data_IF_729184395068
#
_entry.id   IF_729184395068
#
_cell.length_a   1.000
_cell.length_b   1.000
_cell.length_c   1.000
_cell.angle_alpha   90.00
_cell.angle_beta   90.00
_cell.angle_gamma   90.00
#
_symmetry.space_group_name_H-M   'P 1'
#
loop_
_entity.id
_entity.type
_entity.pdbx_description
1 polymer ?
#
# COMPACT_ATOMS: atom_id res chain seq x y z
N UNK A 1 43.87 16.85 11.68
CA UNK A 1 42.56 16.11 11.03
C UNK A 1 42.25 16.65 10.05
N UNK A 2 42.16 16.03 8.62
CA UNK A 2 41.88 16.87 7.19
C UNK A 2 40.37 17.20 7.23
N UNK A 3 39.66 18.42 6.53
CA UNK A 3 38.05 18.39 6.67
C UNK A 3 37.96 17.31 5.30
N UNK A 4 37.03 17.27 5.47
CA UNK A 4 35.87 16.44 4.58
C UNK A 4 35.19 17.16 3.34
N UNK A 5 35.73 16.92 2.26
CA UNK A 5 34.82 17.91 1.07
C UNK A 5 33.24 17.29 1.02
N UNK A 6 32.69 17.95 0.92
CA UNK A 6 31.05 16.90 0.03
C UNK A 6 30.98 17.27 -1.06
N UNK A 7 30.18 16.08 -1.28
CA UNK A 7 29.80 16.55 -3.09
C UNK A 7 30.73 16.16 -4.03
N UNK A 8 31.66 15.56 -3.67
CA UNK A 8 32.88 15.46 -4.22
C UNK A 8 32.95 14.69 -5.46
N UNK A 9 32.50 13.45 -5.30
CA UNK A 9 32.37 12.18 -6.23
C UNK A 9 31.96 12.10 -7.52
N UNK A 10 32.35 12.05 -8.47
CA UNK A 10 31.91 12.58 -10.02
C UNK A 10 32.30 13.15 -10.46
N UNK A 11 33.26 12.76 -11.42
CA UNK A 11 34.00 13.98 -12.45
C UNK A 11 33.35 14.14 -13.85
N UNK A 12 33.53 15.37 -14.54
CA UNK A 12 32.90 15.54 -15.75
C UNK A 12 32.98 14.59 -16.42
N UNK A 13 33.79 13.38 -16.79
CA UNK A 13 33.80 12.39 -17.24
C UNK A 13 34.01 11.09 -16.57
N UNK A 14 33.61 11.06 -15.10
CA UNK A 14 33.47 9.69 -14.43
C UNK A 14 31.93 9.95 -13.67
N UNK A 15 30.62 9.47 -14.31
CA UNK A 15 29.47 9.32 -14.06
C UNK A 15 29.25 8.28 -13.20
N UNK A 16 29.94 7.06 -12.81
CA UNK A 16 29.68 6.16 -12.10
C UNK A 16 29.63 6.61 -10.66
N UNK A 17 30.37 7.66 -10.44
CA UNK A 17 30.44 8.40 -8.84
C UNK A 17 29.50 9.38 -9.00
N UNK A 18 28.95 10.05 -9.69
CA UNK A 18 28.07 10.84 -9.22
C UNK A 18 26.51 10.47 -8.76
N UNK A 19 25.42 11.62 -8.07
CA UNK A 19 24.51 11.19 -7.90
C UNK A 19 23.42 10.49 -9.09
N UNK A 20 23.53 10.98 -10.48
CA UNK A 20 23.06 10.44 -11.60
C UNK A 20 23.36 8.48 -11.82
N UNK A 21 24.62 8.43 -11.49
CA UNK A 21 24.93 7.23 -11.99
C UNK A 21 24.87 6.47 -10.27
N UNK A 22 24.78 6.42 -9.31
CA UNK A 22 23.61 5.93 -8.19
C UNK A 22 22.41 5.99 -8.12
N UNK A 23 21.81 7.07 -8.38
CA UNK A 23 20.12 7.08 -9.18
C UNK A 23 20.15 5.75 -10.31
N UNK A 24 20.57 5.59 -11.20
CA UNK A 24 21.14 4.83 -12.20
C UNK A 24 21.05 3.28 -11.96
N UNK A 25 21.97 3.08 -10.93
CA UNK A 25 22.05 1.96 -9.76
C UNK A 25 20.90 1.34 -9.10
N UNK A 26 20.17 2.61 -8.62
CA UNK A 26 19.41 1.91 -8.06
C UNK A 26 17.88 1.63 -8.64
N UNK A 27 17.60 2.54 -10.02
CA UNK A 27 17.18 1.72 -10.81
C UNK A 27 17.74 0.42 -11.69
N UNK A 28 18.48 0.33 -11.93
CA UNK A 28 18.62 -1.10 -12.61
C UNK A 28 18.70 -2.15 -11.38
N UNK A 29 18.41 -1.68 -9.94
CA UNK A 29 18.73 -2.97 -9.09
C UNK A 29 17.09 -2.92 -9.03
N UNK A 30 16.25 -1.89 -9.12
CA UNK A 30 14.53 -2.18 -9.43
C UNK A 30 14.11 -3.54 -10.58
N UNK A 31 15.09 -3.04 -11.46
CA UNK A 31 14.13 -3.60 -12.57
C UNK A 31 15.02 -5.04 -13.00
N UNK A 32 16.07 -5.54 -12.71
CA UNK A 32 16.80 -6.69 -12.00
C UNK A 32 15.42 -7.26 -10.85
N UNK A 33 15.62 -6.89 -9.92
CA UNK A 33 14.44 -7.23 -8.87
C UNK A 33 13.28 -7.92 -9.83
N UNK A 34 12.64 -6.79 -10.31
CA UNK A 34 11.52 -7.43 -10.98
C UNK A 34 11.68 -8.72 -12.38
N UNK A 35 12.87 -8.50 -12.79
CA UNK A 35 12.86 -9.60 -14.15
C UNK A 35 13.32 -11.06 -13.24
N UNK A 36 13.78 -11.04 -11.80
CA UNK A 36 13.85 -12.14 -10.75
C UNK A 36 13.18 -12.33 -9.93
N UNK A 37 11.77 -11.67 -10.02
CA UNK A 37 11.06 -12.07 -9.08
C UNK A 37 10.41 -13.50 -9.20
N UNK A 38 10.55 -14.14 -8.69
CA UNK A 38 9.25 -15.25 -9.05
C UNK A 38 7.88 -15.09 -9.48
N UNK A 39 7.94 -16.11 -10.72
CA UNK A 39 6.81 -16.10 -11.36
C UNK A 39 5.24 -16.28 -10.82
N UNK A 40 5.37 -17.39 -10.25
CA UNK A 40 4.04 -17.77 -9.80
C UNK A 40 4.34 -16.29 -8.48
N UNK A 41 5.12 -16.02 -7.78
CA UNK A 41 4.65 -14.97 -6.68
C UNK A 41 3.94 -13.78 -7.55
N UNK A 42 5.30 -13.02 -8.70
CA UNK A 42 4.85 -11.80 -9.00
C UNK A 42 3.43 -12.09 -9.67
N UNK A 43 3.25 -13.36 -10.31
CA UNK A 43 1.47 -13.41 -10.64
C UNK A 43 0.40 -13.25 -9.81
N UNK A 44 0.66 -13.77 -8.41
CA UNK A 44 -0.45 -13.85 -7.32
C UNK A 44 -0.17 -12.70 -6.68
N UNK A 45 0.69 -11.88 -6.48
CA UNK A 45 0.88 -10.44 -5.81
C UNK A 45 0.20 -9.08 -6.67
N UNK A 46 -0.79 -8.56 -6.10
CA UNK A 46 -1.33 -7.64 -6.78
C UNK A 46 -0.33 -6.48 -7.05
N UNK A 47 -0.76 -6.00 -8.38
CA UNK A 47 0.29 -5.05 -8.80
C UNK A 47 0.46 -4.20 -8.57
N UNK A 48 -0.74 -3.31 -7.37
CA UNK A 48 0.21 -2.31 -6.66
C UNK A 48 0.76 -2.03 -5.77
N UNK A 49 0.98 -3.54 -4.82
CA UNK A 49 1.90 -3.90 -3.55
C UNK A 49 3.08 -3.64 -4.23
N UNK A 50 3.20 -5.03 -5.84
CA UNK A 50 4.66 -4.72 -6.00
C UNK A 50 5.62 -3.61 -6.92
N UNK A 51 4.23 -2.55 -7.13
CA UNK A 51 4.95 -1.53 -7.98
C UNK A 51 5.72 -0.39 -6.72
N UNK A 52 4.78 -0.69 -5.14
CA UNK A 52 5.16 -0.53 -4.15
C UNK A 52 6.63 -0.90 -3.37
N UNK A 53 6.72 -1.88 -3.47
CA UNK A 53 7.50 -2.78 -2.99
C UNK A 53 8.30 -2.23 -4.12
N UNK A 54 8.71 -2.23 -5.18
CA UNK A 54 9.91 -1.63 -6.07
C UNK A 54 9.71 -0.40 -6.11
N UNK A 55 8.95 0.40 -5.57
CA UNK A 55 9.44 1.81 -5.34
C UNK A 55 10.03 2.06 -4.55
N UNK A 56 10.00 1.30 -2.93
CA UNK A 56 10.54 1.57 -1.99
C UNK A 56 11.93 0.92 -1.78
N UNK A 57 12.27 -0.25 -2.70
CA UNK A 57 13.47 -0.41 -3.14
C UNK A 57 14.47 0.44 -4.11
N UNK A 58 14.05 1.33 -5.10
CA UNK A 58 14.59 2.34 -6.28
C UNK A 58 14.43 3.43 -5.65
N UNK A 59 13.42 4.00 -4.80
CA UNK A 59 13.62 5.58 -4.40
C UNK A 59 15.14 5.77 -3.10
N UNK A 60 15.02 6.93 -3.17
CA UNK A 60 16.15 7.37 -2.68
C UNK A 60 15.52 8.85 -1.44
N UNK A 61 15.80 8.70 -0.83
CA UNK A 61 15.65 9.75 0.30
C UNK A 61 16.99 11.03 0.40
N UNK A 62 16.77 11.99 0.07
CA UNK A 62 17.80 12.96 0.25
C UNK A 62 17.94 13.80 1.87
N UNK A 63 19.00 13.69 2.16
CA UNK A 63 19.13 14.26 3.58
C UNK A 63 18.47 15.69 3.97
N UNK A 64 18.24 15.85 5.05
CA UNK A 64 17.74 16.55 5.15
C UNK A 64 18.21 17.24 6.81
N UNK A 65 18.92 18.72 6.62
CA UNK A 65 19.70 18.76 8.08
C UNK A 65 18.22 19.23 9.27
N UNK A 66 18.50 18.93 10.01
CA UNK A 66 17.82 19.40 11.52
C UNK A 66 18.84 20.19 12.53
N UNK A 67 18.66 21.90 11.77
CA UNK A 67 19.31 22.70 12.46
C UNK A 67 19.06 23.15 13.49
N UNK A 68 17.63 23.11 13.93
CA UNK A 68 17.36 23.36 15.30
C UNK A 68 17.49 22.48 16.12
N UNK A 69 18.16 21.34 16.25
CA UNK A 69 18.71 20.51 16.60
C UNK A 69 19.97 20.38 17.02
N UNK A 70 20.91 21.76 16.29
CA UNK A 70 22.22 21.61 16.25
C UNK A 70 22.27 22.39 17.53
N UNK A 71 23.49 21.24 18.20
CA UNK A 71 24.51 21.64 19.20
C UNK A 71 26.00 22.30 19.20
N UNK A 72 26.78 22.78 20.22
CA UNK A 72 27.77 23.09 20.01
C UNK A 72 28.59 22.04 20.86
N UNK A 73 29.67 21.61 20.90
CA UNK A 73 30.74 20.84 21.31
C UNK A 73 31.70 22.46 22.64
N UNK A 74 32.22 21.28 23.29
CA UNK A 74 33.35 22.44 24.19
C UNK A 74 33.90 23.01 23.14
N UNK A 75 34.54 24.19 23.59
CA UNK A 75 35.71 24.84 22.45
C UNK A 75 36.86 24.12 22.90
N UNK A 76 38.18 23.52 21.65
CA UNK A 76 39.04 23.34 21.95
C UNK A 76 39.83 23.87 21.41
N UNK A 77 41.50 23.96 21.84
CA UNK A 77 42.46 25.02 21.17
C UNK A 77 42.97 23.54 20.13
N UNK A 78 43.50 24.40 19.03
CA UNK A 78 44.07 23.41 17.92
C UNK A 78 45.57 23.82 17.65
N UNK A 79 46.57 23.34 17.41
CA UNK A 79 47.37 23.52 16.31
C UNK A 79 47.23 24.23 14.55
N UNK A 80 47.22 25.47 14.67
CA UNK A 80 47.04 25.86 13.25
C UNK A 80 48.86 26.40 12.49
N UNK A 81 48.69 25.46 11.44
CA UNK A 81 50.06 25.70 10.59
C UNK A 81 49.73 27.17 9.75
N UNK A 82 50.50 28.17 9.71
CA UNK A 82 50.35 29.48 8.80
C UNK A 82 51.71 29.38 8.17
N UNK A 83 51.61 30.20 7.15
CA UNK A 83 52.77 30.53 6.12
C UNK A 83 53.14 31.82 6.62
N UNK A 84 54.03 32.22 7.46
CA UNK A 84 54.74 33.86 7.74
C UNK A 84 55.97 33.95 6.75
N UNK A 85 56.00 34.82 5.60
CA UNK A 85 57.40 35.55 4.89
C UNK A 85 58.43 34.11 4.68
N UNK A 86 57.12 32.94 4.40
CA UNK A 86 57.84 31.85 3.43
C UNK A 86 58.10 30.38 4.16
N UNK A 87 58.44 30.66 5.96
CA UNK A 87 58.97 29.88 6.98
C UNK A 87 57.21 29.35 7.29
N UNK A 88 57.13 27.91 7.79
CA UNK A 88 55.78 27.04 8.53
C UNK A 88 56.58 27.69 10.09
N UNK A 89 55.52 28.03 10.59
CA UNK A 89 55.02 28.45 11.73
C UNK A 89 53.59 28.20 12.35
N UNK A 90 53.38 27.67 13.50
CA UNK A 90 52.50 26.93 14.18
C UNK A 90 52.17 27.84 15.30
N UNK A 91 50.30 28.32 15.24
CA UNK A 91 49.86 29.01 16.13
C UNK A 91 48.73 28.42 16.78
N UNK A 92 48.97 28.31 18.06
CA UNK A 92 47.71 27.85 19.09
C UNK A 92 46.30 28.31 18.96
N UNK A 93 44.93 27.80 18.36
CA UNK A 93 43.85 28.86 18.05
C UNK A 93 42.52 27.79 18.76
N UNK A 94 41.55 28.79 19.06
CA UNK A 94 40.18 28.26 19.31
C UNK A 94 39.53 27.43 18.20
N UNK A 95 39.36 26.61 18.38
CA UNK A 95 38.20 25.66 17.29
C UNK A 95 37.22 25.96 18.15
N UNK A 96 35.71 26.28 17.35
CA UNK A 96 34.36 26.02 17.99
C UNK A 96 33.62 25.02 17.01
N UNK A 97 33.18 24.08 17.43
CA UNK A 97 32.43 22.90 16.21
C UNK A 97 30.62 22.63 16.42
N UNK A 98 30.09 23.25 15.74
CA UNK A 98 28.65 23.07 15.92
C UNK A 98 28.42 21.75 15.27
N UNK A 99 27.97 20.99 16.04
CA UNK A 99 27.25 19.26 15.02
C UNK A 99 25.40 19.87 14.90
N UNK A 100 25.12 19.25 13.67
CA UNK A 100 24.15 19.24 12.78
C UNK A 100 23.63 18.03 12.48
N UNK A 101 22.55 17.68 13.14
CA UNK A 101 22.29 16.20 13.42
C UNK A 101 21.70 16.28 11.65
N UNK A 102 21.05 14.93 11.23
CA UNK A 102 20.29 14.80 9.75
C UNK A 102 19.64 13.55 9.73
N UNK A 103 18.44 13.62 8.47
CA UNK A 103 18.04 12.84 8.87
C UNK A 103 18.24 12.42 6.97
N UNK A 104 17.74 11.22 6.63
CA UNK A 104 17.80 10.41 5.32
C UNK A 104 19.53 9.62 4.88
N UNK A 105 19.85 9.49 3.77
CA UNK A 105 20.99 9.00 2.94
C UNK A 105 21.83 9.39 3.13
N UNK A 106 23.56 9.17 3.82
CA UNK A 106 24.35 10.00 4.52
C UNK A 106 25.53 10.02 3.14
N UNK A 107 24.58 8.97 2.27
CA UNK A 107 25.99 8.94 0.65
C UNK A 107 25.75 10.14 0.15
N UNK A 108 24.35 10.26 -0.15
CA UNK A 108 24.15 11.69 -1.00
C UNK A 108 25.21 12.52 -0.73
N UNK A 109 26.02 13.03 0.88
CA UNK A 109 26.59 14.09 1.05
C UNK A 109 27.43 14.27 0.50
N UNK A 110 28.20 12.71 -0.12
CA UNK A 110 29.57 12.15 -0.83
C UNK A 110 29.70 12.60 -2.73
N UNK A 111 28.03 12.58 -3.20
CA UNK A 111 27.84 12.54 -4.55
C UNK A 111 27.51 13.75 -5.26
N UNK A 112 28.14 13.65 -6.28
CA UNK A 112 27.93 15.52 -6.42
C UNK A 112 26.38 15.48 -7.82
N UNK A 113 25.73 16.15 -7.45
CA UNK A 113 24.67 16.86 -8.08
C UNK A 113 24.59 17.18 -9.66
N UNK A 114 23.60 17.25 -10.26
CA UNK A 114 23.82 17.69 -12.07
C UNK A 114 24.34 19.30 -12.02
N UNK A 115 23.92 19.87 -10.86
CA UNK A 115 24.25 20.83 -10.50
C UNK A 115 25.30 21.38 -9.42
N UNK A 116 26.29 22.31 -9.75
CA UNK A 116 27.47 22.08 -8.36
C UNK A 116 28.36 23.82 -8.93
N UNK A 117 28.88 24.13 -7.56
CA UNK A 117 29.68 25.38 -7.57
C UNK A 117 31.36 24.71 -7.60
N UNK A 118 32.51 25.69 -7.74
CA UNK A 118 33.74 25.48 -7.80
C UNK A 118 34.50 25.33 -6.60
N UNK A 119 33.46 26.07 -5.46
CA UNK A 119 33.77 25.88 -3.92
C UNK A 119 32.42 25.15 -3.11
N UNK A 120 32.81 23.40 -3.45
CA UNK A 120 31.70 22.52 -2.72
C UNK A 120 31.91 22.84 -1.15
N UNK A 121 31.11 21.93 -0.92
CA UNK A 121 30.92 22.56 0.81
C UNK A 121 32.08 21.58 1.71
N UNK A 122 32.95 21.65 2.60
CA UNK A 122 33.88 21.10 3.73
C UNK A 122 32.96 21.12 4.86
N UNK A 123 33.53 20.29 5.61
CA UNK A 123 33.21 19.71 7.04
C UNK A 123 34.74 19.80 8.06
N UNK A 124 34.42 19.47 8.89
CA UNK A 124 35.41 18.87 10.22
C UNK A 124 34.84 17.06 9.42
N UNK A 125 34.13 16.42 9.90
CA UNK A 125 33.26 15.47 10.03
C UNK A 125 32.25 15.15 9.03
N UNK A 126 31.99 13.82 9.08
CA UNK A 126 30.58 13.39 8.48
C UNK A 126 30.33 12.27 9.20
N UNK A 127 29.73 11.94 10.24
CA UNK A 127 29.98 10.57 11.14
C UNK A 127 28.80 10.12 11.64
N UNK A 128 27.94 8.96 11.22
CA UNK A 128 26.67 8.96 11.70
C UNK A 128 25.62 9.62 11.23
N UNK A 129 24.60 10.63 11.76
CA UNK A 129 23.64 10.69 10.94
C UNK A 129 23.92 12.64 11.74
N UNK A 130 25.43 13.03 11.75
CA UNK A 130 25.80 14.26 12.37
C UNK A 130 26.52 14.60 10.63
N UNK A 131 26.65 16.04 11.24
CA UNK A 131 27.84 16.92 10.30
C UNK A 131 28.46 17.89 11.28
N UNK A 132 29.99 17.74 11.60
CA UNK A 132 30.59 18.48 12.30
C UNK A 132 30.97 20.00 11.42
N UNK A 133 30.72 20.62 11.64
CA UNK A 133 30.92 22.41 11.11
C UNK A 133 31.96 22.96 11.70
N UNK A 134 33.20 23.20 11.59
CA UNK A 134 34.12 23.94 12.08
C UNK A 134 34.64 24.97 12.18
N UNK A 135 34.86 25.93 13.13
CA UNK A 135 35.24 27.66 12.88
C UNK A 135 36.45 27.95 13.17
N UNK A 136 37.81 27.90 12.67
CA UNK A 136 38.82 28.40 13.63
C UNK A 136 38.98 30.40 13.38
N UNK A 137 39.58 30.36 14.67
CA UNK A 137 40.10 31.91 15.12
C UNK A 137 39.04 33.01 14.24
N UNK A 138 38.00 32.71 14.25
CA UNK A 138 37.07 34.16 14.23
C UNK A 138 37.20 35.28 15.76
N UNK A 139 36.84 36.19 15.72
CA UNK A 139 37.18 37.09 15.94
C UNK A 139 36.17 36.86 17.63
N UNK A 140 36.00 37.32 18.61
CA UNK A 140 35.42 37.26 19.75
C UNK A 140 33.75 37.90 19.55
N UNK A 141 33.57 38.30 18.62
CA UNK A 141 32.47 38.72 17.99
C UNK A 141 31.34 37.37 17.87
N UNK A 142 30.52 37.06 18.58
CA UNK A 142 29.08 35.74 18.43
C UNK A 142 28.60 36.45 16.97
N UNK A 143 28.42 37.53 16.69
CA UNK A 143 27.49 37.53 15.52
C UNK A 143 28.16 37.09 14.37
N UNK A 144 29.33 37.33 14.23
CA UNK A 144 30.06 36.65 12.93
C UNK A 144 30.19 35.55 13.09
N UNK A 145 30.66 34.63 13.80
CA UNK A 145 30.90 33.32 14.21
C UNK A 145 29.58 33.07 13.67
N UNK A 146 27.90 33.23 14.42
CA UNK A 146 26.97 32.86 13.93
C UNK A 146 26.67 33.07 12.29
N UNK A 147 26.46 34.15 12.43
CA UNK A 147 26.78 34.62 10.28
C UNK A 147 27.35 33.61 9.94
N UNK A 148 29.22 32.81 10.40
CA UNK A 148 30.24 32.16 9.59
C UNK A 148 29.17 30.26 9.61
N UNK A 149 28.88 30.22 10.28
CA UNK A 149 27.92 29.00 10.48
C UNK A 149 26.82 29.10 9.80
N UNK A 150 26.07 29.64 9.57
CA UNK A 150 24.67 30.06 8.86
C UNK A 150 25.07 29.70 7.42
N UNK A 151 26.57 30.64 6.96
CA UNK A 151 27.02 30.52 5.80
C UNK A 151 27.35 29.30 5.17
N UNK A 152 27.60 28.33 6.12
CA UNK A 152 28.27 26.87 5.98
C UNK A 152 27.17 26.03 6.22
N UNK A 153 26.29 26.02 6.86
CA UNK A 153 25.19 25.62 6.38
C UNK A 153 24.00 25.78 5.08
N UNK A 154 23.68 27.07 4.90
CA UNK A 154 23.58 27.66 3.31
C UNK A 154 24.32 26.72 2.60
N UNK A 155 25.01 27.30 2.18
CA UNK A 155 26.32 26.30 1.30
C UNK A 155 25.90 24.99 1.32
N UNK A 156 25.81 24.34 2.36
CA UNK A 156 25.10 22.69 2.03
C UNK A 156 24.10 22.22 2.01
N UNK A 157 22.81 23.49 2.67
CA UNK A 157 21.79 23.43 1.76
C UNK A 157 21.13 23.63 0.57
N UNK A 158 22.26 24.63 -0.18
CA UNK A 158 22.17 24.56 -1.74
C UNK A 158 22.62 23.25 -2.40
N UNK A 159 23.54 22.60 -2.04
CA UNK A 159 23.53 21.43 -2.58
C UNK A 159 22.65 20.33 -2.41
N UNK A 160 22.19 20.30 -1.26
CA UNK A 160 20.95 19.46 -1.07
C UNK A 160 20.32 19.44 -1.54
N UNK A 161 19.41 21.22 -1.69
CA UNK A 161 18.26 21.14 -2.71
C UNK A 161 18.98 20.61 -3.86
N UNK A 162 19.63 20.81 -4.35
CA UNK A 162 19.83 20.50 -6.06
C UNK A 162 19.98 19.04 -5.94
N UNK A 163 20.70 18.23 -5.10
CA UNK A 163 20.11 17.16 -4.90
C UNK A 163 18.43 16.59 -4.92
N UNK A 164 18.05 16.90 -4.04
CA UNK A 164 16.76 16.80 -3.79
C UNK A 164 15.94 16.65 -5.00
N UNK A 165 16.12 17.72 -5.77
CA UNK A 165 15.53 18.29 -6.81
C UNK A 165 15.46 17.01 -7.89
N UNK A 166 17.01 16.65 -8.24
CA UNK A 166 17.61 14.92 -9.08
C UNK A 166 16.87 13.95 -8.68
N UNK A 167 16.49 13.83 -7.24
CA UNK A 167 16.29 12.27 -6.19
C UNK A 167 14.66 12.58 -6.39
N UNK A 168 13.94 13.47 -6.66
CA UNK A 168 12.57 14.15 -6.79
C UNK A 168 12.13 13.96 -8.26
N UNK A 169 12.84 13.91 -9.33
CA UNK A 169 11.99 13.59 -10.23
C UNK A 169 12.81 12.20 -10.36
N UNK A 170 14.03 11.76 -10.51
CA UNK A 170 14.29 10.06 -10.12
C UNK A 170 12.79 9.30 -9.52
N UNK A 171 12.89 9.87 -8.23
CA UNK A 171 11.54 8.78 -7.38
C UNK A 171 10.06 9.28 -8.26
N UNK A 172 9.78 10.27 -8.85
CA UNK A 172 8.82 10.80 -9.84
C UNK A 172 8.67 9.79 -10.83
N UNK A 173 9.47 9.87 -11.61
CA UNK A 173 9.80 8.49 -12.51
C UNK A 173 9.88 7.10 -12.11
N UNK A 174 10.18 6.85 -11.69
CA UNK A 174 10.11 5.18 -11.19
C UNK A 174 8.57 5.26 -10.71
N UNK A 175 7.98 6.01 -10.23
CA UNK A 175 6.58 5.82 -9.89
C UNK A 175 5.67 5.92 -10.52
N UNK A 176 6.35 6.48 -12.19
CA UNK A 176 5.03 6.60 -13.09
C UNK A 176 5.98 5.52 -14.25
N UNK A 177 6.74 4.55 -13.94
CA UNK A 177 7.10 3.63 -15.26
C UNK A 177 7.00 2.42 -14.61
N UNK A 178 7.13 2.42 -13.26
CA UNK A 178 7.05 0.77 -12.89
C UNK A 178 5.39 -0.13 -12.95
N UNK A 179 4.42 0.98 -12.70
CA UNK A 179 2.98 0.07 -13.46
C UNK A 179 3.48 -0.63 -14.46
N UNK A 180 3.72 0.32 -15.32
CA UNK A 180 3.99 -0.57 -16.88
C UNK A 180 4.80 -1.86 -17.17
N UNK A 181 5.70 -1.15 -16.75
CA UNK A 181 7.25 -2.15 -16.59
C UNK A 181 6.12 -3.73 -15.90
N UNK A 182 5.99 -3.74 -14.71
CA UNK A 182 5.09 -4.78 -13.91
C UNK A 182 4.48 -5.41 -15.19
N UNK A 183 3.38 -4.51 -15.43
CA UNK A 183 2.32 -5.01 -16.20
C UNK A 183 2.92 -5.60 -17.50
N UNK A 184 3.70 -5.24 -18.24
CA UNK A 184 4.63 -6.00 -19.67
C UNK A 184 4.90 -7.15 -18.93
N UNK A 185 5.95 -7.31 -17.86
CA UNK A 185 6.01 -8.49 -17.30
C UNK A 185 5.37 -9.51 -16.89
N UNK A 186 4.25 -9.38 -16.10
CA UNK A 186 3.33 -10.24 -15.83
C UNK A 186 2.42 -10.23 -17.26
N UNK A 187 2.46 -9.92 -18.21
CA UNK A 187 2.14 -10.60 -19.66
C UNK A 187 2.81 -11.23 -20.58
N UNK A 188 4.04 -11.37 -20.03
CA UNK A 188 5.22 -12.02 -20.63
C UNK A 188 4.91 -13.66 -20.00
N UNK A 189 5.13 -13.25 -18.59
CA UNK A 189 5.12 -14.83 -17.91
C UNK A 189 3.49 -15.44 -18.21
N UNK A 190 2.30 -15.05 -18.41
CA UNK A 190 1.26 -15.13 -18.89
C UNK A 190 1.05 -15.81 -20.46
N UNK A 191 1.53 -15.38 -20.70
CA UNK A 191 1.92 -15.92 -22.45
C UNK A 191 2.40 -16.71 -22.76
N UNK A 192 3.93 -17.26 -21.68
CA UNK A 192 4.91 -17.88 -21.65
C UNK A 192 4.09 -19.49 -21.26
N UNK A 193 3.16 -18.78 -20.36
CA UNK A 193 2.23 -20.10 -19.47
C UNK A 193 1.34 -21.06 -20.79
N UNK A 194 0.99 -19.76 -21.31
CA UNK A 194 -0.35 -20.74 -22.78
C UNK A 194 0.37 -21.37 -23.36
N UNK A 195 1.34 -21.04 -23.86
CA UNK A 195 2.11 -21.60 -24.84
C UNK A 195 3.06 -22.48 -24.21
N UNK A 196 3.01 -22.57 -22.94
CA UNK A 196 3.72 -24.09 -22.47
C UNK A 196 2.30 -25.20 -21.96
N UNK A 197 0.87 -24.52 -21.70
CA UNK A 197 -0.54 -25.69 -21.74
C UNK A 197 -0.28 -26.23 -23.29
N UNK A 198 -0.16 -25.05 -24.49
CA UNK A 198 -0.50 -25.40 -25.54
C UNK A 198 0.50 -26.46 -26.04
N UNK A 199 1.81 -26.87 -25.41
CA UNK A 199 2.66 -28.28 -25.86
C UNK A 199 2.27 -29.08 -25.14
N UNK A 200 1.51 -29.24 -24.76
CA UNK A 200 1.06 -30.49 -23.75
C UNK A 200 2.38 -30.88 -23.20
N UNK A 201 3.01 -31.11 -23.02
CA UNK A 201 4.06 -31.66 -22.30
C UNK A 201 3.91 -31.48 -20.74
N UNK A 202 4.10 -32.44 -19.61
CA UNK A 202 4.25 -31.98 -18.37
C UNK A 202 5.49 -31.61 -17.66
N UNK A 203 4.88 -30.07 -17.13
CA UNK A 203 6.07 -29.25 -16.66
C UNK A 203 6.22 -30.19 -15.15
N UNK A 204 7.51 -30.25 -15.16
CA UNK A 204 8.42 -30.58 -13.61
C UNK A 204 8.46 -28.98 -12.77
N UNK A 205 7.78 -28.93 -11.82
CA UNK A 205 7.81 -27.91 -11.03
C UNK A 205 9.55 -28.11 -10.20
N UNK A 206 9.93 -27.04 -10.06
CA UNK A 206 11.06 -26.69 -8.65
C UNK A 206 10.67 -27.64 -7.17
N UNK A 207 11.73 -28.50 -6.63
CA UNK A 207 11.11 -28.59 -5.36
C UNK A 207 11.20 -27.70 -3.84
N UNK A 208 11.60 -26.84 -4.52
CA UNK A 208 12.35 -25.38 -3.17
C UNK A 208 11.49 -24.18 -3.22
N UNK A 209 10.06 -24.58 -3.92
CA UNK A 209 9.03 -23.40 -3.13
C UNK A 209 8.43 -23.81 -1.90
N UNK A 210 8.44 -25.27 -1.21
CA UNK A 210 8.08 -25.38 0.15
C UNK A 210 8.88 -25.01 1.09
N UNK A 211 8.83 -24.10 1.67
CA UNK A 211 9.15 -23.94 3.14
C UNK A 211 8.05 -22.68 3.52
N UNK A 212 7.64 -23.28 4.54
CA UNK A 212 6.53 -22.63 5.61
C UNK A 212 5.29 -23.62 5.51
N UNK A 213 5.19 -24.68 6.12
CA UNK A 213 3.77 -24.99 6.77
C UNK A 213 4.24 -25.84 7.47
N UNK A 214 3.79 -26.15 9.21
CA UNK A 214 4.24 -26.81 10.12
C UNK A 214 2.29 -28.39 9.98
N UNK A 215 3.07 -29.39 10.77
CA UNK A 215 2.15 -30.62 10.21
C UNK A 215 0.96 -30.28 11.58
N UNK A 216 0.06 -31.18 11.07
CA UNK A 216 -0.67 -32.54 11.94
C UNK A 216 -2.18 -32.82 10.94
N UNK A 217 -2.49 -34.20 11.70
CA UNK A 217 -3.06 -35.08 10.76
C UNK A 217 -4.08 -35.27 11.34
N UNK A 218 -4.94 -36.07 10.34
CA UNK A 218 -6.18 -36.91 10.06
C UNK A 218 -7.00 -37.29 11.06
N UNK A 219 -8.32 -37.53 11.44
CA UNK A 219 -9.06 -38.97 11.63
C UNK A 219 -10.17 -39.77 10.66
N UNK A 220 -10.55 -40.37 10.05
CA UNK A 220 -10.95 -41.24 10.61
C UNK A 220 -10.53 -42.62 9.90
N UNK A 221 -11.60 -43.47 10.60
CA UNK A 221 -11.44 -45.19 10.69
C UNK A 221 -11.98 -46.09 9.89
N UNK A 222 -11.41 -47.32 9.41
CA UNK A 222 -11.85 -48.60 8.70
C UNK A 222 -13.07 -48.90 8.80
N UNK A 223 -13.19 -50.15 7.64
CA UNK A 223 -12.76 -51.18 7.44
C UNK A 223 -12.38 -51.65 5.91
N UNK A 224 -11.70 -52.71 6.02
CA UNK A 224 -10.19 -53.35 5.15
C UNK A 224 -11.15 -54.49 4.66
N UNK A 225 -10.70 -55.15 3.51
CA UNK A 225 -9.03 -55.30 2.98
C UNK A 225 -8.87 -55.01 0.91
N UNK A 226 -7.82 -54.50 0.67
CA UNK A 226 -6.36 -54.44 1.24
C UNK A 226 -5.40 -53.35 0.40
N UNK A 227 -4.58 -52.89 1.09
CA UNK A 227 -3.54 -51.80 0.11
C UNK A 227 -2.33 -52.75 -0.30
N UNK A 228 -2.14 -51.65 -1.31
CA UNK A 228 -0.88 -50.49 -1.00
C UNK A 228 -1.31 -49.25 -1.84
N UNK A 229 -1.21 -47.79 -0.99
CA UNK A 229 -1.62 -47.09 -1.36
C UNK A 229 -0.39 -46.06 -1.01
N UNK A 230 -0.63 -44.57 -2.26
CA UNK A 230 0.29 -43.54 -2.20
C UNK A 230 0.12 -42.74 -3.07
N UNK A 231 -1.34 -42.32 -3.47
CA UNK A 231 -2.15 -41.24 -3.92
C UNK A 231 -2.52 -40.35 -3.00
N UNK A 232 -1.79 -39.23 -2.70
CA UNK A 232 -2.48 -37.79 -2.45
C UNK A 232 -2.97 -36.95 -3.05
N UNK A 233 -4.20 -37.11 -3.13
CA UNK A 233 -4.73 -36.14 -3.80
C UNK A 233 -4.03 -35.11 -4.17
N UNK A 234 -3.76 -33.57 -5.79
CA UNK A 234 -3.19 -33.18 -5.67
C UNK A 234 -3.64 -31.48 -5.20
N UNK A 235 -2.88 -31.04 -5.21
CA UNK A 235 -2.62 -29.67 -3.96
C UNK A 235 -3.83 -28.98 -5.35
N UNK A 236 -5.18 -28.30 -5.26
CA UNK A 236 -6.14 -27.39 -5.80
C UNK A 236 -5.36 -26.07 -5.41
N UNK A 237 -5.03 -24.69 -6.26
CA UNK A 237 -5.03 -23.77 -5.39
C UNK A 237 -6.33 -23.17 -4.95
N UNK A 238 -6.21 -22.73 -3.95
CA UNK A 238 -7.39 -22.42 -3.31
C UNK A 238 -8.11 -21.08 -4.29
N UNK A 239 -9.46 -21.37 -4.15
CA UNK A 239 -10.31 -20.37 -5.19
C UNK A 239 -9.67 -18.62 -4.37
N UNK A 240 -9.38 -17.85 -4.93
CA UNK A 240 -10.09 -16.09 -4.53
C UNK A 240 -10.68 -15.74 -5.22
N UNK A 241 -11.35 -14.51 -5.00
CA UNK A 241 -12.36 -14.03 -6.19
C UNK A 241 -11.28 -12.77 -6.66
N UNK A 242 -11.30 -12.90 -7.74
CA UNK A 242 -10.30 -11.81 -8.55
C UNK A 242 -11.01 -10.29 -8.98
N UNK A 243 -10.00 -9.31 -8.57
CA UNK A 243 -11.00 -7.79 -8.33
C UNK A 243 -11.75 -7.79 -9.38
N UNK A 244 -11.62 -8.60 -10.95
CA UNK A 244 -12.51 -7.79 -11.95
C UNK A 244 -13.56 -8.64 -11.74
N UNK A 245 -14.12 -9.75 -11.34
CA UNK A 245 -15.20 -10.58 -10.69
C UNK A 245 -15.73 -9.61 -9.64
N UNK A 246 -15.07 -9.46 -8.57
CA UNK A 246 -15.47 -8.50 -7.60
C UNK A 246 -15.92 -7.29 -7.79
N UNK A 247 -15.80 -6.52 -8.95
CA UNK A 247 -16.00 -5.00 -9.21
C UNK A 247 -17.50 -5.67 -10.03
N UNK A 248 -17.20 -6.44 -10.90
CA UNK A 248 -18.48 -7.29 -11.78
C UNK A 248 -19.69 -7.29 -10.59
N UNK A 249 -19.57 -8.10 -9.76
CA UNK A 249 -20.61 -8.72 -9.16
C UNK A 249 -21.24 -7.40 -8.41
N UNK A 250 -20.06 -6.01 -7.49
CA UNK A 250 -20.37 -4.98 -6.81
C UNK A 250 -21.36 -4.36 -7.92
N UNK A 251 -21.22 -4.12 -9.41
CA UNK A 251 -21.86 -3.42 -10.42
C UNK A 251 -23.54 -4.05 -10.60
N UNK A 252 -23.47 -5.31 -10.63
CA UNK A 252 -24.46 -6.04 -10.95
C UNK A 252 -25.64 -5.71 -9.86
N UNK A 253 -24.95 -5.41 -8.16
CA UNK A 253 -25.61 -5.23 -7.24
C UNK A 253 -26.28 -3.54 -7.27
N UNK A 254 -25.14 -2.97 -8.03
CA UNK A 254 -25.89 -1.54 -8.06
C UNK A 254 -26.81 -1.47 -8.85
N UNK A 255 -26.81 -2.45 -10.18
CA UNK A 255 -27.80 -1.98 -11.04
C UNK A 255 -28.59 -2.86 -10.58
N UNK A 256 -29.17 -3.89 -10.13
CA UNK A 256 -30.63 -4.05 -9.33
C UNK A 256 -30.74 -3.47 -8.21
N UNK A 257 -30.03 -2.36 -7.70
CA UNK A 257 -30.27 -1.24 -6.20
C UNK A 257 -31.09 -0.50 -7.04
N UNK A 258 -30.72 0.28 -8.39
CA UNK A 258 -31.28 1.11 -9.34
C UNK A 258 -32.63 0.78 -10.00
N UNK A 259 -32.53 -0.56 -10.01
CA UNK A 259 -33.95 -0.67 -10.74
C UNK A 259 -34.80 -1.02 -9.27
N UNK A 260 -34.64 -1.17 -8.18
CA UNK A 260 -35.92 -1.50 -6.66
C UNK A 260 -35.59 0.35 -6.40
N UNK A 261 -34.73 0.81 -6.46
CA UNK A 261 -35.07 2.36 -5.98
C UNK A 261 -36.43 3.30 -6.96
N UNK A 262 -36.57 2.52 -8.62
CA UNK A 262 -37.57 3.23 -9.07
C UNK A 262 -38.53 2.47 -9.17
N UNK A 263 -38.70 1.20 -8.42
CA UNK A 263 -39.96 0.46 -8.50
C UNK A 263 -40.67 0.67 -6.97
N UNK A 264 -41.00 1.49 -6.44
CA UNK A 264 -41.25 1.45 -4.71
C UNK A 264 -42.27 0.68 -4.51
N UNK A 265 -43.38 0.53 -5.48
CA UNK A 265 -44.83 -0.19 -5.24
C UNK A 265 -44.21 -1.85 -5.08
N UNK A 266 -42.81 -2.01 -5.88
CA UNK A 266 -42.47 -3.80 -5.67
C UNK A 266 -41.85 -3.89 -4.60
N UNK A 267 -40.21 -2.71 -4.07
CA UNK A 267 -39.57 -2.82 -2.72
C UNK A 267 -40.28 -2.93 -1.62
N UNK A 268 -42.12 -2.13 -1.57
CA UNK A 268 -42.05 -2.14 -0.23
C UNK A 268 -42.69 -3.50 0.09
N UNK A 269 -43.13 -4.15 -0.67
CA UNK A 269 -44.02 -5.44 -0.90
C UNK A 269 -43.09 -6.60 -0.32
N UNK A 270 -41.69 -6.70 -0.69
CA UNK A 270 -40.39 -7.44 -0.69
C UNK A 270 -39.90 -7.02 0.68
N UNK A 271 -39.75 -8.12 1.61
CA UNK A 271 -38.70 -8.06 2.91
C UNK A 271 -37.32 -8.06 2.75
N UNK A 272 -36.54 -8.53 3.71
CA UNK A 272 -35.17 -8.46 3.18
C UNK A 272 -34.34 -9.37 2.66
N UNK A 273 -35.33 -10.82 2.93
CA UNK A 273 -34.98 -12.00 2.33
C UNK A 273 -35.41 -12.46 1.07
N UNK A 274 -36.52 -12.24 0.75
CA UNK A 274 -37.04 -11.36 -0.51
C UNK A 274 -36.17 -10.86 -1.94
N UNK A 275 -35.60 -9.55 -1.09
CA UNK A 275 -35.04 -8.56 -1.94
C UNK A 275 -33.04 -9.34 -2.07
N UNK A 276 -32.74 -10.05 -1.02
CA UNK A 276 -31.51 -11.02 -1.28
C UNK A 276 -31.77 -12.03 -2.38
N UNK A 277 -32.92 -12.72 -2.49
CA UNK A 277 -33.30 -13.53 -3.47
C UNK A 277 -33.01 -13.39 -5.04
N UNK A 278 -34.40 -12.16 -5.18
CA UNK A 278 -33.80 -11.44 -5.86
C UNK A 278 -32.67 -10.98 -6.59
N UNK A 279 -31.43 -10.28 -5.79
CA UNK A 279 -30.49 -9.82 -5.73
C UNK A 279 -29.75 -11.08 -6.33
N UNK A 280 -29.65 -12.17 -5.24
CA UNK A 280 -28.90 -13.89 -6.36
C UNK A 280 -29.52 -14.32 -7.37
N UNK A 281 -30.83 -13.93 -8.13
CA UNK A 281 -31.16 -13.94 -9.17
C UNK A 281 -30.11 -13.86 -10.04
N UNK A 282 -30.31 -12.15 -10.13
CA UNK A 282 -29.37 -11.32 -10.72
C UNK A 282 -27.86 -11.67 -11.36
N UNK A 283 -27.48 -11.74 -10.07
CA UNK A 283 -26.09 -12.63 -9.91
C UNK A 283 -25.50 -13.62 -10.37
N UNK A 284 -26.61 -14.37 -10.50
CA UNK A 284 -26.57 -15.81 -11.19
C UNK A 284 -26.37 -15.86 -12.36
N UNK A 285 -27.91 -14.89 -12.81
CA UNK A 285 -27.86 -14.91 -14.51
C UNK A 285 -26.57 -14.01 -15.00
N UNK A 286 -25.51 -13.18 -14.60
CA UNK A 286 -24.93 -12.22 -15.40
C UNK A 286 -23.38 -13.69 -14.87
N UNK A 287 -23.45 -14.54 -14.17
CA UNK A 287 -21.91 -15.22 -14.09
C UNK A 287 -21.96 -16.28 -14.40
N UNK A 288 -23.19 -17.08 -14.83
CA UNK A 288 -23.56 -18.11 -15.26
C UNK A 288 -22.81 -18.67 -16.46
N UNK A 289 -22.40 -17.35 -17.75
CA UNK A 289 -21.61 -17.82 -18.66
C UNK A 289 -20.25 -18.52 -18.61
N UNK A 290 -19.79 -17.78 -17.13
CA UNK A 290 -17.99 -18.67 -17.53
C UNK A 290 -17.71 -19.71 -16.41
N UNK A 291 -18.83 -20.29 -15.61
CA UNK A 291 -18.57 -20.91 -14.72
C UNK A 291 -19.63 -22.17 -14.64
N UNK A 292 -19.45 -23.93 -14.54
CA UNK A 292 -20.78 -24.50 -14.58
C UNK A 292 -20.76 -24.68 -12.75
N UNK A 293 -22.30 -24.42 -12.65
CA UNK A 293 -23.28 -24.09 -11.48
C UNK A 293 -23.52 -23.12 -10.56
N UNK A 294 -24.26 -22.97 -10.16
CA UNK A 294 -24.65 -21.57 -9.37
C UNK A 294 -23.41 -21.25 -8.59
N UNK A 295 -23.21 -19.85 -8.96
CA UNK A 295 -22.10 -19.50 -7.94
C UNK A 295 -22.03 -18.60 -6.63
N UNK A 296 -23.24 -17.75 -6.39
CA UNK A 296 -24.02 -17.18 -5.91
C UNK A 296 -24.47 -18.05 -4.88
N UNK A 297 -25.13 -18.26 -3.68
CA UNK A 297 -25.63 -18.97 -2.94
C UNK A 297 -25.98 -18.61 -1.37
N UNK A 298 -27.38 -18.36 -0.96
CA UNK A 298 -27.81 -17.96 0.52
C UNK A 298 -27.34 -19.13 1.50
N UNK A 299 -26.85 -18.06 2.63
CA UNK A 299 -25.87 -19.04 3.88
C UNK A 299 -26.71 -18.23 5.04
N UNK A 300 -27.73 -19.26 5.37
CA UNK A 300 -28.48 -18.23 6.37
C UNK A 300 -29.57 -17.48 5.83
N UNK A 301 -30.17 -16.59 6.56
CA UNK A 301 -31.02 -15.43 5.83
C UNK A 301 -31.12 -14.32 5.28
N UNK A 302 -29.99 -13.77 5.21
CA UNK A 302 -29.68 -12.63 4.86
C UNK A 302 -28.10 -12.59 3.68
N UNK A 303 -27.87 -13.53 4.27
CA UNK A 303 -26.19 -13.63 2.91
C UNK A 303 -26.02 -14.23 1.96
N UNK A 304 -25.27 -13.41 1.32
CA UNK A 304 -24.97 -13.88 -0.27
C UNK A 304 -23.57 -14.16 -0.57
N UNK A 305 -23.33 -15.63 -0.35
CA UNK A 305 -22.13 -16.40 -0.61
C UNK A 305 -21.56 -16.72 -2.02
N UNK A 306 -20.25 -16.21 -2.06
CA UNK A 306 -20.00 -16.54 -3.41
C UNK A 306 -18.82 -18.53 -3.35
N UNK A 307 -18.91 -19.38 -3.40
CA UNK A 307 -18.33 -20.38 -2.98
C UNK A 307 -17.78 -21.06 -4.15
N UNK A 308 -16.69 -21.19 -4.31
CA UNK A 308 -15.33 -22.47 -5.49
C UNK A 308 -15.08 -23.01 -4.30
N UNK A 309 -15.27 -24.57 -4.84
CA UNK A 309 -15.11 -25.38 -3.81
C UNK A 309 -15.60 -25.56 -2.76
N UNK A 310 -15.32 -25.74 -1.58
CA UNK A 310 -15.78 -26.05 -0.16
C UNK A 310 -15.89 -24.71 0.67
N UNK A 311 -15.19 -23.12 -0.53
CA UNK A 311 -15.15 -21.91 0.50
C UNK A 311 -15.35 -20.77 0.03
N UNK A 312 -15.81 -20.04 1.19
CA UNK A 312 -16.36 -18.33 0.72
C UNK A 312 -15.39 -17.91 0.20
N UNK A 313 -15.69 -17.02 -1.23
CA UNK A 313 -14.52 -15.99 -1.66
C UNK A 313 -15.03 -14.40 -1.51
N UNK A 314 -16.37 -14.45 -1.41
CA UNK A 314 -16.90 -13.13 -0.97
C UNK A 314 -18.24 -13.49 0.10
N UNK A 315 -18.71 -12.16 0.65
CA UNK A 315 -19.45 -12.12 1.67
C UNK A 315 -20.37 -11.00 1.62
N UNK A 316 -21.79 -10.70 0.92
CA UNK A 316 -22.24 -9.81 1.24
C UNK A 316 -23.46 -10.22 1.88
N UNK A 317 -23.83 -9.32 3.25
CA UNK A 317 -24.28 -9.30 4.18
C UNK A 317 -25.54 -8.39 4.15
N UNK A 318 -26.77 -8.99 3.47
CA UNK A 318 -28.16 -8.10 3.81
C UNK A 318 -28.40 -7.41 5.30
N UNK A 319 -29.08 -6.16 5.43
CA UNK A 319 -29.50 -5.92 6.29
C UNK A 319 -30.78 -4.79 6.19
N UNK A 320 -31.83 -5.24 6.99
CA UNK A 320 -33.07 -3.76 7.03
C UNK A 320 -32.57 -2.88 8.23
N UNK A 321 -31.49 -1.72 7.63
CA UNK A 321 -31.83 -0.95 8.67
C UNK A 321 -32.69 -0.72 9.73
N UNK A 322 -32.61 -0.36 11.19
CA UNK A 322 -33.66 -0.47 12.28
C UNK A 322 -32.96 0.52 13.33
N UNK A 323 -31.47 1.09 13.16
CA UNK A 323 -31.21 1.65 13.56
C UNK A 323 -29.36 1.40 14.23
N UNK A 324 -28.65 1.99 14.36
CA UNK A 324 -27.12 2.38 15.05
C UNK A 324 -26.79 0.77 15.17
N UNK A 325 -27.61 0.26 16.16
CA UNK A 325 -27.36 -1.18 16.49
C UNK A 325 -26.81 -1.68 15.53
N UNK A 326 -28.22 -1.77 14.31
CA UNK A 326 -28.01 -2.63 13.45
C UNK A 326 -26.35 -2.74 12.66
N UNK A 327 -25.58 -1.77 12.59
CA UNK A 327 -24.54 -1.98 11.90
C UNK A 327 -23.01 -2.90 13.13
N UNK A 328 -23.42 -2.61 13.82
CA UNK A 328 -22.85 -3.35 15.40
C UNK A 328 -23.19 -4.97 15.25
N UNK A 329 -23.97 -5.39 14.33
CA UNK A 329 -24.97 -6.72 14.45
C UNK A 329 -23.86 -7.33 12.86
N UNK A 330 -24.45 -6.42 12.12
CA UNK A 330 -23.61 -6.65 10.55
C UNK A 330 -22.28 -7.17 10.86
N UNK A 331 -21.60 -6.14 11.00
CA UNK A 331 -19.86 -6.56 11.57
C UNK A 331 -19.88 -7.39 12.05
N UNK A 332 -20.24 -8.20 13.27
CA UNK A 332 -20.40 -9.23 13.91
C UNK A 332 -20.68 -10.40 13.30
N UNK A 333 -21.20 -10.46 12.35
CA UNK A 333 -21.95 -11.49 11.69
C UNK A 333 -21.19 -11.98 10.05
N UNK A 334 -20.58 -10.74 9.42
CA UNK A 334 -19.70 -10.60 9.09
C UNK A 334 -18.09 -11.12 8.96
N UNK A 335 -17.78 -10.62 10.14
CA UNK A 335 -16.56 -10.82 10.66
C UNK A 335 -16.72 -12.30 11.61
N UNK A 336 -17.57 -12.94 11.77
CA UNK A 336 -18.22 -14.51 12.35
C UNK A 336 -18.06 -15.09 11.15
N UNK A 337 -18.33 -14.99 9.41
CA UNK A 337 -18.36 -15.51 8.61
C UNK A 337 -16.83 -15.16 8.15
N UNK A 338 -15.99 -14.36 7.87
CA UNK A 338 -14.85 -14.25 7.61
C UNK A 338 -13.40 -15.05 8.03
N UNK A 339 -13.44 -16.25 7.24
CA UNK A 339 -12.49 -16.51 7.75
C UNK A 339 -11.14 -15.89 7.76
N UNK A 340 -10.09 -15.97 7.96
CA UNK A 340 -8.90 -15.30 8.23
C UNK A 340 -8.41 -15.67 6.62
N UNK A 341 -8.92 -16.15 5.48
CA UNK A 341 -8.78 -16.04 4.47
C UNK A 341 -9.15 -15.18 3.36
N UNK A 342 -10.53 -14.45 3.77
CA UNK A 342 -11.53 -13.95 3.30
C UNK A 342 -11.04 -12.50 3.04
N UNK A 343 -10.98 -11.82 1.71
CA UNK A 343 -10.21 -10.50 1.41
C UNK A 343 -11.38 -9.67 1.12
N UNK A 344 -12.42 -10.20 0.77
CA UNK A 344 -13.99 -8.93 0.16
C UNK A 344 -15.33 -9.46 0.31
N UNK A 345 -15.82 -8.46 1.24
CA UNK A 345 -17.40 -8.42 1.52
C UNK A 345 -17.96 -7.56 0.86
N UNK A 346 -18.95 -7.38 1.41
CA UNK A 346 -20.30 -6.11 1.04
C UNK A 346 -20.98 -6.23 2.39
N UNK A 347 -22.01 -4.99 2.43
CA UNK A 347 -22.80 -4.70 3.03
C UNK A 347 -23.68 -4.43 2.24
N UNK A 348 -24.83 -4.79 2.06
CA UNK A 348 -25.94 -4.39 1.44
C UNK A 348 -26.89 -3.65 2.71
N UNK A 349 -27.37 -2.58 2.76
CA UNK A 349 -27.79 -1.93 3.77
C UNK A 349 -29.27 -1.81 3.10
N UNK A 350 -30.28 -1.70 2.87
CA UNK A 350 -31.87 -1.62 2.93
C UNK A 350 -32.43 -0.47 3.89
N UNK A 351 -32.24 0.59 3.42
CA UNK A 351 -33.10 1.64 4.14
C UNK A 351 -34.46 2.11 3.53
N UNK A 352 -35.20 2.05 4.93
CA UNK A 352 -36.72 2.45 4.57
C UNK A 352 -36.77 3.25 5.13
N UNK A 353 -36.45 4.37 6.05
CA UNK A 353 -36.44 5.21 6.53
C UNK A 353 -36.37 6.62 5.73
N UNK A 354 -37.25 7.64 6.12
CA UNK A 354 -37.49 8.96 5.50
C UNK A 354 -36.15 9.97 5.12
N UNK A 355 -34.99 9.95 6.04
CA UNK A 355 -34.24 10.43 6.18
C UNK A 355 -32.92 9.26 5.70
N UNK A 356 -32.94 9.74 4.39
CA UNK A 356 -31.78 8.32 4.07
C UNK A 356 -30.31 8.16 4.16
N UNK A 357 -29.80 10.03 4.09
CA UNK A 357 -28.48 10.88 4.34
C UNK A 357 -28.26 9.83 5.61
N UNK A 358 -29.07 10.57 6.90
CA UNK A 358 -28.49 10.48 8.14
C UNK A 358 -28.44 9.11 8.19
N UNK A 359 -29.11 7.98 7.87
CA UNK A 359 -29.13 6.30 7.66
C UNK A 359 -27.43 6.12 7.21
N UNK A 360 -26.89 6.37 6.18
CA UNK A 360 -25.64 6.48 5.47
C UNK A 360 -24.52 6.84 6.37
N UNK A 361 -24.67 7.98 7.08
CA UNK A 361 -23.78 9.00 8.10
C UNK A 361 -23.77 8.01 8.98
N UNK A 362 -24.51 7.82 10.09
CA UNK A 362 -24.51 6.88 10.66
C UNK A 362 -23.50 5.32 10.54
N UNK A 363 -23.77 4.86 9.46
CA UNK A 363 -23.67 3.65 9.44
C UNK A 363 -22.14 3.64 8.78
N UNK A 364 -21.90 4.86 8.15
CA UNK A 364 -20.24 4.90 7.88
C UNK A 364 -20.05 4.98 9.02
N UNK A 365 -20.42 6.15 10.36
CA UNK A 365 -19.60 6.18 11.37
C UNK A 365 -19.20 5.15 12.51
N UNK A 366 -20.51 4.32 12.60
CA UNK A 366 -19.80 2.68 13.14
C UNK A 366 -19.84 1.75 12.52
N UNK A 367 -18.77 2.27 11.45
CA UNK A 367 -17.71 1.18 10.51
C UNK A 367 -16.71 1.73 10.38
N UNK A 368 -16.21 3.12 10.80
CA UNK A 368 -15.12 3.85 11.20
C UNK A 368 -15.11 3.92 13.01
N UNK A 369 -15.53 3.71 14.02
CA UNK A 369 -16.07 3.17 15.07
C UNK A 369 -15.40 1.83 15.31
N UNK A 370 -15.47 1.08 14.44
CA UNK A 370 -15.31 -0.57 14.90
C UNK A 370 -13.89 -0.61 15.01
N UNK A 371 -13.06 -1.33 15.92
CA UNK A 371 -11.70 -1.65 15.91
C UNK A 371 -11.14 -1.88 15.03
N UNK A 372 -11.69 -2.68 14.00
CA UNK A 372 -10.62 -3.28 13.01
C UNK A 372 -11.03 -2.36 11.62
N UNK A 373 -10.95 -1.19 12.03
CA UNK A 373 -11.01 0.00 10.44
C UNK A 373 -9.76 0.40 10.84
N UNK A 374 -9.35 0.23 9.04
CA UNK A 374 -7.48 0.51 9.09
C UNK A 374 -7.17 1.95 8.67
N UNK A 375 -8.33 2.11 7.11
CA UNK A 375 -8.67 3.37 6.55
C UNK A 375 -9.82 3.45 5.80
N UNK A 376 -10.38 4.72 5.11
CA UNK A 376 -11.00 4.56 4.40
C UNK A 376 -10.62 5.81 3.32
N UNK A 377 -10.82 5.78 2.02
CA UNK A 377 -10.97 7.38 1.11
C UNK A 377 -11.97 8.01 1.56
N UNK A 378 -11.72 9.18 1.05
CA UNK A 378 -12.86 10.53 1.14
C UNK A 378 -14.31 10.18 1.15
N UNK A 379 -15.05 10.34 1.36
CA UNK A 379 -16.66 9.85 1.29
C UNK A 379 -17.15 10.76 0.50
N UNK A 380 -17.75 10.92 -0.49
CA UNK A 380 -18.63 11.64 -1.06
C UNK A 380 -19.72 12.04 -0.84
N UNK A 381 -20.68 12.98 -0.18
CA UNK A 381 -22.13 13.06 0.10
C UNK A 381 -22.81 12.22 -1.31
N UNK A 382 -23.56 11.18 -1.06
CA UNK A 382 -24.88 10.81 -1.97
C UNK A 382 -23.70 9.53 -2.96
N UNK A 383 -22.84 9.04 -2.75
CA UNK A 383 -22.46 8.00 -3.33
C UNK A 383 -22.72 7.23 -3.60
N UNK A 384 -22.41 6.43 -4.67
CA UNK A 384 -23.42 4.84 -4.29
C UNK A 384 -23.17 3.64 -4.33
N UNK A 385 -21.83 3.86 -3.32
CA UNK A 385 -21.09 3.08 -2.28
C UNK A 385 -20.06 3.26 -1.40
N UNK A 386 -19.90 3.08 -0.65
CA UNK A 386 -18.64 3.38 0.64
C UNK A 386 -17.87 2.53 0.41
N UNK A 387 -16.22 3.26 0.43
CA UNK A 387 -15.36 1.44 0.64
C UNK A 387 -14.76 1.86 2.04
N UNK A 388 -14.05 1.06 2.62
CA UNK A 388 -13.03 0.45 3.86
C UNK A 388 -12.36 -0.48 3.74
N UNK A 389 -11.27 -0.26 4.28
CA UNK A 389 -10.64 -0.99 4.46
C UNK A 389 -9.95 -1.61 6.24
N UNK A 390 -10.50 -2.99 6.49
CA UNK A 390 -10.54 -3.20 7.80
C UNK A 390 -9.51 -4.35 7.80
N UNK A 391 -8.99 -4.64 9.24
CA UNK A 391 -8.08 -5.90 9.30
C UNK A 391 -8.90 -7.22 9.93
N UNK A 392 -8.13 -8.17 9.58
CA UNK A 392 -9.29 -9.70 10.32
C UNK A 392 -9.19 -9.72 11.79
N UNK A 393 -9.78 -10.36 12.26
CA UNK A 393 -9.86 -10.61 14.21
C UNK A 393 -8.79 -11.46 14.11
N UNK A 394 -7.78 -10.80 15.21
CA UNK A 394 -6.37 -11.74 15.36
C UNK A 394 -5.24 -11.44 14.53
N UNK A 395 -5.22 -11.02 13.02
CA UNK A 395 -4.27 -10.49 12.25
C UNK A 395 -4.38 -8.83 11.70
N UNK A 396 -3.66 -8.53 12.08
CA UNK A 396 -3.52 -6.25 11.93
C UNK A 396 -2.78 -6.46 10.50
N UNK A 397 -2.57 -7.43 10.06
CA UNK A 397 -1.54 -7.52 8.67
C UNK A 397 -2.80 -8.23 7.53
N UNK A 398 -3.55 -8.01 7.68
CA UNK A 398 -4.48 -8.95 6.83
C UNK A 398 -5.98 -8.29 6.63
N UNK A 399 -5.70 -7.68 5.63
CA UNK A 399 -6.94 -6.35 4.72
C UNK A 399 -8.31 -7.21 4.47
N UNK A 400 -9.44 -6.67 4.63
CA UNK A 400 -9.93 -7.18 4.19
C UNK A 400 -10.81 -5.57 3.47
N UNK A 401 -11.68 -5.65 2.08
CA UNK A 401 -11.91 -4.80 1.32
C UNK A 401 -13.76 -4.67 2.22
N UNK A 402 -13.81 -3.59 2.36
CA UNK A 402 -15.47 -3.79 2.88
C UNK A 402 -16.13 -2.84 2.02
N UNK A 403 -17.04 -2.96 1.30
CA UNK A 403 -18.07 -1.88 0.48
C UNK A 403 -19.38 -2.02 1.27
N UNK A 404 -19.71 -0.60 1.55
CA UNK A 404 -21.34 -0.81 2.14
C UNK A 404 -21.84 -0.08 0.90
N UNK A 405 -23.03 -0.70 0.08
CA UNK A 405 -24.00 0.00 -0.24
C UNK A 405 -25.02 -0.32 -0.17
N UNK A 406 -25.85 1.19 0.15
CA UNK A 406 -27.08 1.83 0.59
C UNK A 406 -27.82 1.70 -0.54
N UNK A 407 -29.48 0.70 0.09
CA UNK A 407 -30.70 1.03 -0.85
C UNK A 407 -31.53 1.79 -0.52
N UNK A 408 -32.04 2.43 -1.21
CA UNK A 408 -33.06 3.42 -0.32
C UNK A 408 -34.35 3.25 -1.36
N UNK A 409 -34.95 2.28 -0.06
CA UNK A 409 -36.19 1.23 -0.74
C UNK A 409 -37.76 2.55 -0.26
N UNK A 410 -37.97 3.06 -0.78
CA UNK A 410 -39.31 4.49 -0.43
C UNK A 410 -40.20 3.60 0.35
N UNK A 411 -40.97 3.76 0.99
CA UNK A 411 -42.56 3.35 1.63
C UNK A 411 -43.55 4.29 0.22
N UNK A 412 -44.47 3.20 -0.47
CA UNK A 412 -44.80 3.45 -1.11
C UNK A 412 -45.95 4.53 -0.37
N UNK A 413 -46.51 6.09 -0.37
CA UNK A 413 -47.04 6.89 -0.32
C UNK A 413 -48.53 5.86 -0.45
N UNK A 414 -49.28 6.09 1.20
CA UNK A 414 -50.72 6.13 1.07
C UNK A 414 -51.28 6.47 -0.09
N UNK A 415 -52.11 5.88 -0.77
CA UNK A 415 -52.83 6.56 -1.38
C UNK A 415 -54.04 6.66 -0.69
N UNK A 416 -54.61 8.44 -0.53
CA UNK A 416 -55.39 8.67 -0.08
C UNK A 416 -56.87 7.57 -0.32
N UNK A 417 -57.58 7.18 0.29
CA UNK A 417 -58.76 6.70 -0.18
C UNK A 417 -59.87 7.34 0.01
N UNK A 418 -59.65 7.81 -1.21
CA UNK A 418 -61.13 9.03 -2.08
C UNK A 418 -62.71 7.71 -1.51
N UNK A 419 -63.50 8.33 -0.51
CA UNK A 419 -64.15 7.87 -0.02
C UNK A 419 -65.19 9.16 -1.18
N UNK A 420 -65.86 8.76 -2.18
CA UNK A 420 -66.41 9.39 -2.60
C UNK A 420 -67.99 9.37 -1.97
N UNK A 421 -68.80 10.81 -1.82
CA UNK A 421 -69.64 10.72 -0.63
C UNK A 421 -70.47 10.04 -1.32
#
# INVERSE_FOLDING_TARGET
MEYVQLFSKGRLNDLAGSLAGFLGKASQATAQRLQSWDADDLLNTPVDDVVEQLVELGSVECPDLRVDDAFMLPATEVDQQYRDWGEQRTRRVTRLVLVVPFEGHKDIFNLRPDQFTTMPPQVLRLQGHEIHLAIDNLSNDAAAINAAFHKQIANIEKYLGWSRRQIDLHNQGLRNELPGMVARRREQLLATRNLQAEIGFPVRRRKDADTYAAPISRKSVRPRPHRPAGARAAFKPEPAMQDEDYQSALRVLRNQRNALERTPSVAAKLDGEEIRDMLLVGLNAQFEGDAGGELFNGAGKTDILIRVDDRNIFIGECKVWSGPRTMDDVLKQLFGYLVWRDTKAAILLFIRNKDVTAVIDNAIAKIKEHPNHKRCPAHRAGADQYEFTMHADGDPEREIHLTLIPFALRPTAEVPTTTIP
#
